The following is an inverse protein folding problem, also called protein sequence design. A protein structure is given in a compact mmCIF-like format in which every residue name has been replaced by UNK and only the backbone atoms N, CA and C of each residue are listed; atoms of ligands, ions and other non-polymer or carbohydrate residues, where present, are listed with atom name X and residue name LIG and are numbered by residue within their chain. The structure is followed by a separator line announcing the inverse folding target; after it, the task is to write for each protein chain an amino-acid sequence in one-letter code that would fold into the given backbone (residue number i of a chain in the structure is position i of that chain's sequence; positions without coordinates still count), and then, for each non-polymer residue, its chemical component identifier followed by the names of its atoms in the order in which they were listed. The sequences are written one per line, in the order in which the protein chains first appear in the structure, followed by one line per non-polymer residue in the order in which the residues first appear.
data_IF_574125753744
#
_entry.id   IF_574125753744
#
_cell.length_a   1.000
_cell.length_b   1.000
_cell.length_c   1.000
_cell.angle_alpha   90.00
_cell.angle_beta   90.00
_cell.angle_gamma   90.00
#
_symmetry.space_group_name_H-M   'P 1'
#
loop_
_entity.id
_entity.type
_entity.pdbx_description
1 polymer ?
#
# COMPACT_ATOMS: atom_id res chain seq x y z
N UNK A 1 -0.11 13.51 17.28
CA UNK A 1 1.33 13.28 17.60
C UNK A 1 2.12 13.14 16.29
N UNK A 2 3.35 13.57 16.28
CA UNK A 2 4.17 13.46 15.04
C UNK A 2 4.47 11.99 14.76
N UNK A 3 4.05 11.50 13.62
CA UNK A 3 4.31 10.07 13.29
C UNK A 3 4.21 9.88 11.78
N UNK A 4 3.16 10.36 11.18
CA UNK A 4 2.99 10.21 9.71
C UNK A 4 2.91 8.72 9.36
N UNK A 5 1.73 8.16 9.35
CA UNK A 5 1.59 6.72 9.02
C UNK A 5 0.73 6.57 7.76
N UNK A 6 1.26 6.93 6.62
CA UNK A 6 0.48 6.81 5.36
C UNK A 6 1.26 5.98 4.34
N UNK A 7 0.76 4.82 4.01
CA UNK A 7 1.46 3.95 3.02
C UNK A 7 0.44 3.38 2.03
N UNK A 8 0.18 4.07 0.96
CA UNK A 8 -0.81 3.55 -0.03
C UNK A 8 -0.07 2.75 -1.10
N UNK A 9 -0.50 1.54 -1.35
CA UNK A 9 0.18 0.70 -2.37
C UNK A 9 -0.65 0.71 -3.66
N UNK A 10 -0.01 0.54 -4.79
CA UNK A 10 -0.77 0.54 -6.07
C UNK A 10 -0.14 -0.45 -7.04
N UNK A 11 -0.72 -0.63 -8.19
CA UNK A 11 -0.15 -1.57 -9.19
C UNK A 11 -0.12 -2.99 -8.60
N UNK A 12 -1.18 -3.39 -7.95
CA UNK A 12 -1.22 -4.76 -7.35
C UNK A 12 -1.54 -5.79 -8.45
N UNK A 13 -0.84 -6.90 -8.41
CA UNK A 13 -1.03 -7.98 -9.39
C UNK A 13 -2.28 -8.81 -9.04
N UNK A 14 -2.84 -9.49 -10.00
CA UNK A 14 -4.05 -10.31 -9.73
C UNK A 14 -3.87 -11.12 -8.44
N UNK A 15 -3.00 -12.10 -8.45
CA UNK A 15 -2.80 -12.94 -7.23
C UNK A 15 -2.84 -12.07 -5.97
N UNK A 16 -2.14 -10.98 -5.95
CA UNK A 16 -2.16 -10.10 -4.74
C UNK A 16 -3.60 -9.85 -4.32
N UNK A 17 -3.87 -9.94 -3.05
CA UNK A 17 -5.25 -9.70 -2.55
C UNK A 17 -5.17 -9.33 -1.07
N UNK A 18 -6.21 -9.56 -0.31
CA UNK A 18 -6.15 -9.20 1.13
C UNK A 18 -5.13 -10.09 1.86
N UNK A 19 -4.95 -11.30 1.40
CA UNK A 19 -3.97 -12.21 2.08
C UNK A 19 -2.56 -11.94 1.55
N UNK A 20 -2.40 -11.86 0.26
CA UNK A 20 -1.04 -11.60 -0.30
C UNK A 20 -0.64 -10.15 -0.02
N UNK A 21 -1.59 -9.32 0.33
CA UNK A 21 -1.26 -7.90 0.63
C UNK A 21 -0.85 -7.78 2.10
N UNK A 22 -1.41 -8.60 2.94
CA UNK A 22 -1.06 -8.55 4.39
C UNK A 22 0.37 -9.05 4.59
N UNK A 23 0.66 -10.23 4.11
CA UNK A 23 2.04 -10.79 4.28
C UNK A 23 3.05 -9.88 3.58
N UNK A 24 2.76 -9.46 2.38
CA UNK A 24 3.72 -8.58 1.65
C UNK A 24 4.18 -7.44 2.56
N UNK A 25 3.30 -6.55 2.92
CA UNK A 25 3.69 -5.42 3.80
C UNK A 25 3.63 -5.86 5.26
N UNK A 26 3.39 -7.12 5.51
CA UNK A 26 3.32 -7.60 6.92
C UNK A 26 4.73 -7.90 7.43
N UNK A 27 5.58 -8.42 6.59
CA UNK A 27 6.96 -8.75 7.04
C UNK A 27 7.87 -7.54 6.81
N UNK A 28 7.40 -6.36 7.12
CA UNK A 28 8.24 -5.15 6.92
C UNK A 28 8.03 -4.18 8.09
N UNK A 29 6.82 -4.05 8.55
CA UNK A 29 6.54 -3.13 9.69
C UNK A 29 5.18 -3.45 10.30
N UNK A 30 4.94 -3.00 11.50
CA UNK A 30 3.63 -3.27 12.16
C UNK A 30 2.54 -2.41 11.52
N UNK A 31 2.00 -2.85 10.42
CA UNK A 31 0.93 -2.05 9.76
C UNK A 31 -0.19 -1.78 10.76
N UNK A 32 -0.10 -0.70 11.48
CA UNK A 32 -1.15 -0.36 12.49
C UNK A 32 -2.53 -0.77 11.96
N UNK A 33 -2.72 -0.75 10.67
CA UNK A 33 -4.05 -1.14 10.12
C UNK A 33 -3.97 -1.21 8.59
N UNK A 34 -4.15 -2.38 8.04
CA UNK A 34 -4.10 -2.52 6.56
C UNK A 34 -5.50 -2.29 5.99
N UNK A 35 -5.63 -2.21 4.70
CA UNK A 35 -6.99 -1.99 4.10
C UNK A 35 -6.90 -2.05 2.58
N UNK A 36 -6.70 -3.21 2.03
CA UNK A 36 -6.61 -3.34 0.54
C UNK A 36 -7.99 -3.07 -0.07
N UNK A 37 -8.02 -2.60 -1.29
CA UNK A 37 -9.33 -2.32 -1.94
C UNK A 37 -10.06 -3.64 -2.21
N UNK A 38 -11.27 -3.77 -1.75
CA UNK A 38 -12.03 -5.03 -1.99
C UNK A 38 -13.53 -4.72 -2.07
N UNK A 39 -14.03 -4.52 -3.25
CA UNK A 39 -15.48 -4.21 -3.40
C UNK A 39 -16.30 -5.14 -2.49
N UNK A 40 -17.52 -4.79 -2.22
CA UNK A 40 -18.36 -5.65 -1.34
C UNK A 40 -19.39 -6.40 -2.20
N UNK A 41 -19.13 -6.52 -3.47
CA UNK A 41 -20.08 -7.25 -4.36
C UNK A 41 -19.44 -8.55 -4.84
N UNK A 42 -18.78 -8.52 -5.96
CA UNK A 42 -18.13 -9.75 -6.47
C UNK A 42 -16.83 -9.99 -5.70
N UNK A 43 -16.04 -8.97 -5.54
CA UNK A 43 -14.76 -9.12 -4.80
C UNK A 43 -13.58 -8.83 -5.74
N UNK A 44 -13.79 -8.01 -6.73
CA UNK A 44 -12.68 -7.69 -7.67
C UNK A 44 -11.76 -6.64 -7.05
N UNK A 45 -10.47 -6.82 -7.16
CA UNK A 45 -9.52 -5.83 -6.57
C UNK A 45 -9.41 -4.62 -7.50
N UNK A 46 -9.21 -3.46 -6.94
CA UNK A 46 -9.09 -2.24 -7.79
C UNK A 46 -7.64 -2.08 -8.26
N UNK A 47 -6.76 -2.94 -7.83
CA UNK A 47 -5.34 -2.83 -8.26
C UNK A 47 -4.57 -1.90 -7.33
N UNK A 48 -4.94 -1.86 -6.07
CA UNK A 48 -4.23 -0.96 -5.12
C UNK A 48 -4.84 -1.13 -3.72
N UNK A 49 -4.03 -1.07 -2.70
CA UNK A 49 -4.57 -1.23 -1.32
C UNK A 49 -4.09 -0.08 -0.43
N UNK A 50 -4.50 -0.08 0.81
CA UNK A 50 -4.08 1.00 1.74
C UNK A 50 -3.35 0.38 2.93
N UNK A 51 -2.33 1.02 3.42
CA UNK A 51 -1.59 0.46 4.58
C UNK A 51 -1.12 1.59 5.49
N UNK A 52 -1.17 1.39 6.78
CA UNK A 52 -0.71 2.44 7.72
C UNK A 52 0.28 1.82 8.71
N UNK A 53 1.52 2.22 8.65
CA UNK A 53 2.53 1.64 9.58
C UNK A 53 2.39 2.30 10.96
N UNK A 54 3.17 1.87 11.91
CA UNK A 54 3.08 2.47 13.27
C UNK A 54 4.04 3.66 13.37
N UNK A 55 5.15 3.59 12.68
CA UNK A 55 6.12 4.72 12.74
C UNK A 55 6.50 5.14 11.31
N UNK A 56 7.04 6.33 11.20
CA UNK A 56 7.46 6.89 9.91
C UNK A 56 8.77 6.27 9.45
N UNK A 57 9.52 5.71 10.36
CA UNK A 57 10.81 5.07 9.97
C UNK A 57 10.54 3.73 9.29
N UNK A 58 9.62 2.98 9.82
CA UNK A 58 9.29 1.66 9.21
C UNK A 58 8.51 1.90 7.92
N UNK A 59 7.84 3.01 7.82
CA UNK A 59 7.06 3.30 6.58
C UNK A 59 8.01 3.74 5.47
N UNK A 60 8.98 4.55 5.79
CA UNK A 60 9.94 5.00 4.74
C UNK A 60 10.81 3.82 4.30
N UNK A 61 10.91 2.81 5.12
CA UNK A 61 11.74 1.63 4.74
C UNK A 61 10.93 0.76 3.78
N UNK A 62 9.65 0.63 4.01
CA UNK A 62 8.82 -0.19 3.09
C UNK A 62 8.78 0.50 1.73
N UNK A 63 9.05 1.77 1.71
CA UNK A 63 9.04 2.52 0.42
C UNK A 63 10.46 2.54 -0.17
N UNK A 64 11.47 2.45 0.66
CA UNK A 64 12.86 2.46 0.14
C UNK A 64 13.23 1.06 -0.36
N UNK A 65 12.31 0.13 -0.31
CA UNK A 65 12.62 -1.25 -0.77
C UNK A 65 11.50 -1.77 -1.68
N UNK A 66 10.28 -1.35 -1.45
CA UNK A 66 9.15 -1.83 -2.30
C UNK A 66 8.69 -0.71 -3.23
N UNK A 67 9.40 0.38 -3.28
CA UNK A 67 8.99 1.49 -4.18
C UNK A 67 9.50 1.22 -5.60
N UNK A 68 8.76 0.48 -6.37
CA UNK A 68 9.20 0.17 -7.75
C UNK A 68 9.61 -1.30 -7.83
N UNK A 69 8.71 -2.19 -7.51
CA UNK A 69 9.06 -3.63 -7.58
C UNK A 69 8.72 -4.16 -8.97
N UNK A 70 9.59 -4.92 -9.56
CA UNK A 70 9.30 -5.44 -10.93
C UNK A 70 8.58 -6.79 -10.84
N UNK A 71 7.73 -7.07 -11.78
CA UNK A 71 6.99 -8.37 -11.77
C UNK A 71 7.26 -9.11 -13.08
N UNK A 72 6.79 -10.32 -13.19
CA UNK A 72 7.02 -11.11 -14.43
C UNK A 72 6.49 -10.33 -15.64
N UNK A 73 5.45 -9.57 -15.46
CA UNK A 73 4.89 -8.79 -16.61
C UNK A 73 4.14 -7.56 -16.09
N UNK A 74 4.44 -7.13 -14.89
CA UNK A 74 3.74 -5.93 -14.34
C UNK A 74 4.73 -5.10 -13.52
N UNK A 75 4.33 -3.92 -13.12
CA UNK A 75 5.25 -3.07 -12.32
C UNK A 75 4.53 -2.58 -11.06
N UNK A 76 4.89 -3.09 -9.92
CA UNK A 76 4.23 -2.64 -8.66
C UNK A 76 5.00 -1.44 -8.11
N UNK A 77 4.39 -0.64 -7.28
CA UNK A 77 5.11 0.54 -6.74
C UNK A 77 4.43 1.06 -5.47
N UNK A 78 5.20 1.28 -4.43
CA UNK A 78 4.62 1.81 -3.16
C UNK A 78 4.54 3.34 -3.25
N UNK A 79 3.73 3.95 -2.43
CA UNK A 79 3.62 5.44 -2.48
C UNK A 79 3.03 5.96 -1.17
N UNK A 80 3.56 7.03 -0.64
CA UNK A 80 3.02 7.59 0.63
C UNK A 80 1.53 7.90 0.46
N UNK A 81 0.71 7.44 1.35
CA UNK A 81 -0.75 7.70 1.23
C UNK A 81 -1.04 9.18 1.50
N UNK A 82 -1.35 9.92 0.47
CA UNK A 82 -1.65 11.37 0.66
C UNK A 82 -3.06 11.66 0.14
N UNK A 83 -3.62 12.75 0.60
CA UNK A 83 -4.97 13.18 0.21
C UNK A 83 -4.96 13.81 -1.19
N UNK A 84 -6.11 14.06 -1.75
CA UNK A 84 -6.15 14.67 -3.11
C UNK A 84 -5.21 15.88 -3.15
N UNK A 85 -4.84 16.30 -4.33
CA UNK A 85 -3.93 17.47 -4.45
C UNK A 85 -4.62 18.71 -3.86
N UNK A 86 -5.91 18.79 -3.98
CA UNK A 86 -6.64 19.96 -3.44
C UNK A 86 -6.27 21.21 -4.24
N UNK A 87 -6.58 21.23 -5.51
CA UNK A 87 -6.24 22.43 -6.33
C UNK A 87 -7.36 23.47 -6.20
N UNK A 88 -7.29 24.52 -6.96
CA UNK A 88 -8.34 25.57 -6.87
C UNK A 88 -8.63 26.13 -8.26
N UNK A 89 -7.65 26.74 -8.88
CA UNK A 89 -7.86 27.30 -10.24
C UNK A 89 -7.29 26.34 -11.28
#
# INVERSE_FOLDING_TARGET
MDSKTNLIVNYLPQNMTQDEFKSLFGSIGDIESCKLVRDKITGQSLGYGFVNYSDPNDADKAINTLNGLKLQTKTIKVSYARPSSASIR
#
